data_IF_577460557086
#
_entry.id   IF_577460557086
#
_cell.length_a   1.000
_cell.length_b   1.000
_cell.length_c   1.000
_cell.angle_alpha   90.00
_cell.angle_beta   90.00
_cell.angle_gamma   90.00
#
_symmetry.space_group_name_H-M   'P 1'
#
loop_
_entity.id
_entity.type
_entity.pdbx_description
1 polymer ?
#
# COMPACT_ATOMS: atom_id res chain seq x y z
N UNK A 1 10.86 -21.58 -3.96
CA UNK A 1 11.78 -20.46 -2.80
C UNK A 1 10.52 -19.56 -1.89
N UNK A 2 10.82 -19.74 -0.87
CA UNK A 2 10.22 -19.18 0.57
C UNK A 2 9.97 -17.70 0.34
N UNK A 3 9.63 -17.28 -0.61
CA UNK A 3 9.11 -15.67 -0.40
C UNK A 3 8.25 -15.13 0.53
N UNK A 4 8.86 -14.54 1.42
CA UNK A 4 8.16 -13.64 2.49
C UNK A 4 7.03 -12.68 1.82
N UNK A 5 6.01 -12.77 2.25
CA UNK A 5 4.80 -12.23 1.59
C UNK A 5 4.83 -10.39 1.99
N UNK A 6 5.90 -10.12 1.35
CA UNK A 6 6.49 -8.40 1.56
C UNK A 6 5.29 -7.31 1.53
N UNK A 7 4.48 -8.06 0.30
CA UNK A 7 3.71 -7.14 -0.33
C UNK A 7 2.82 -7.07 1.15
N UNK A 8 1.96 -8.12 1.64
CA UNK A 8 1.28 -8.43 2.82
C UNK A 8 1.87 -7.94 4.21
N UNK A 9 3.16 -8.02 4.32
CA UNK A 9 3.44 -7.60 4.89
C UNK A 9 3.26 -5.64 5.33
N UNK A 10 3.82 -4.85 3.88
CA UNK A 10 3.80 -3.50 4.05
C UNK A 10 1.89 -3.41 4.33
N UNK A 11 1.53 -4.02 4.07
CA UNK A 11 -0.16 -3.99 3.69
C UNK A 11 -0.87 -3.97 5.27
N UNK A 12 -0.13 -4.60 6.20
CA UNK A 12 -0.27 -5.10 7.74
C UNK A 12 0.06 -3.41 8.25
N UNK A 13 1.20 -3.33 7.96
CA UNK A 13 2.15 -1.81 8.77
C UNK A 13 1.16 -0.68 8.04
N UNK A 14 0.31 -0.40 6.78
CA UNK A 14 -0.33 0.23 6.11
C UNK A 14 -1.58 0.14 7.11
N UNK A 15 -2.40 -0.79 7.26
CA UNK A 15 -3.48 -0.69 8.49
C UNK A 15 -3.38 -0.58 9.59
N UNK A 16 -2.37 -0.80 10.02
CA UNK A 16 -2.21 -0.60 11.63
C UNK A 16 -1.89 1.20 11.73
N UNK A 17 -1.74 1.70 10.68
CA UNK A 17 -1.11 2.94 10.46
C UNK A 17 -2.45 3.69 10.56
N UNK A 18 -3.09 3.37 9.46
CA UNK A 18 -4.44 3.48 9.35
C UNK A 18 -5.03 3.80 10.34
N UNK A 19 -5.32 2.43 10.87
CA UNK A 19 -5.97 2.35 11.85
C UNK A 19 -5.88 3.13 13.26
N UNK A 20 -4.28 3.08 13.70
CA UNK A 20 -3.86 4.34 14.26
C UNK A 20 -4.79 5.65 14.58
N UNK A 21 -4.14 6.31 13.71
CA UNK A 21 -4.66 7.37 12.46
C UNK A 21 -6.41 7.74 12.74
N UNK A 22 -7.12 6.66 12.17
CA UNK A 22 -8.40 6.86 12.74
C UNK A 22 -9.11 6.62 14.11
N UNK A 23 -8.44 5.83 14.97
CA UNK A 23 -8.60 5.80 16.86
C UNK A 23 -8.09 7.59 16.81
N UNK A 24 -7.19 8.11 16.63
CA UNK A 24 -6.73 9.32 17.07
C UNK A 24 -7.57 10.55 16.52
N UNK A 25 -8.47 10.39 14.63
CA UNK A 25 -8.84 11.51 14.65
C UNK A 25 -10.61 11.14 15.37
N UNK A 26 -10.88 10.34 15.68
CA UNK A 26 -12.28 10.01 16.16
C UNK A 26 -12.35 10.05 17.69
N UNK A 27 -11.22 10.02 18.64
CA UNK A 27 -11.45 9.32 19.46
C UNK A 27 -10.58 10.57 20.59
N UNK A 28 -9.35 11.18 20.15
CA UNK A 28 -8.43 12.09 20.46
C UNK A 28 -8.91 13.22 20.19
N UNK A 29 -8.10 14.06 20.96
CA UNK A 29 -8.28 15.66 21.38
C UNK A 29 -7.36 16.54 20.77
N UNK A 30 -6.45 15.97 19.44
CA UNK A 30 -5.75 16.45 18.77
C UNK A 30 -5.94 17.71 18.25
N UNK A 31 -5.25 18.72 18.13
CA UNK A 31 -5.79 19.55 17.27
C UNK A 31 -6.16 19.47 15.94
N UNK A 32 -7.22 19.84 15.45
CA UNK A 32 -8.28 19.94 13.86
C UNK A 32 -7.40 20.58 12.94
N UNK A 33 -6.34 20.78 13.20
CA UNK A 33 -5.28 21.37 11.94
C UNK A 33 -5.69 22.68 11.76
N UNK A 34 -6.52 23.43 12.84
CA UNK A 34 -6.55 24.95 12.42
C UNK A 34 -5.31 26.14 12.41
N UNK A 35 -4.56 25.58 12.88
CA UNK A 35 -2.76 26.37 13.12
C UNK A 35 -1.39 25.36 13.12
N UNK A 36 -1.68 24.23 13.38
CA UNK A 36 -0.85 23.27 13.96
C UNK A 36 -0.34 22.36 12.91
N UNK A 37 1.43 21.72 12.75
CA UNK A 37 1.35 20.77 11.49
C UNK A 37 0.43 19.44 11.49
N UNK A 38 0.64 19.16 10.52
CA UNK A 38 -0.04 17.76 9.78
C UNK A 38 0.79 16.86 11.21
N UNK A 39 -0.11 15.74 12.02
CA UNK A 39 0.42 15.12 12.90
C UNK A 39 1.71 13.77 12.05
N UNK A 40 2.52 13.33 12.59
CA UNK A 40 3.39 12.74 12.13
C UNK A 40 3.26 11.57 11.55
N UNK A 41 1.88 10.46 12.31
CA UNK A 41 1.76 9.25 11.82
C UNK A 41 0.38 9.37 10.94
N UNK A 42 -0.07 11.10 10.69
CA UNK A 42 -1.19 11.26 9.53
C UNK A 42 -0.20 11.47 8.66
N UNK A 43 0.57 11.70 8.41
CA UNK A 43 2.01 11.90 7.14
C UNK A 43 2.51 10.64 6.91
N UNK A 44 2.78 9.57 7.80
CA UNK A 44 3.18 7.99 7.62
C UNK A 44 1.59 7.37 7.11
N UNK A 45 0.84 7.83 7.61
CA UNK A 45 -0.89 7.00 6.82
C UNK A 45 -0.68 7.35 5.78
N UNK A 46 -0.46 8.42 5.52
CA UNK A 46 -0.92 9.16 3.72
C UNK A 46 0.43 8.82 2.84
N UNK A 47 1.68 8.33 3.72
CA UNK A 47 2.65 8.11 2.49
C UNK A 47 2.56 6.65 2.50
N UNK A 48 2.10 5.73 3.00
CA UNK A 48 1.72 4.67 2.85
C UNK A 48 0.51 4.03 2.10
N UNK A 49 -0.29 5.07 2.05
CA UNK A 49 -1.49 4.43 1.34
C UNK A 49 -1.02 5.45 -0.62
N UNK A 50 -0.15 6.37 -0.41
CA UNK A 50 0.62 6.44 -2.06
C UNK A 50 0.92 5.16 -2.75
N UNK A 51 1.76 4.39 -1.56
CA UNK A 51 2.61 3.16 -2.11
C UNK A 51 1.88 2.11 -2.10
N UNK A 52 0.83 1.86 -1.20
CA UNK A 52 0.72 0.20 -1.23
C UNK A 52 0.12 -0.23 -2.29
N UNK A 53 -1.11 0.95 -3.16
CA UNK A 53 -2.01 0.80 -4.07
C UNK A 53 -1.16 0.31 -5.53
N UNK A 54 -0.10 0.37 -5.53
CA UNK A 54 1.45 0.31 -6.52
C UNK A 54 1.78 -0.99 -6.28
N UNK A 55 2.11 -1.01 -5.19
CA UNK A 55 2.65 -2.47 -4.62
C UNK A 55 2.20 -3.64 -5.09
N UNK A 56 0.44 -3.51 -4.47
CA UNK A 56 -0.68 -4.11 -4.83
C UNK A 56 -0.79 -4.62 -6.34
N UNK A 57 -0.54 -3.46 -7.42
CA UNK A 57 -0.30 -3.31 -8.46
C UNK A 57 0.59 -4.41 -9.44
N UNK A 58 1.87 -3.58 -8.82
CA UNK A 58 2.70 -4.59 -9.39
C UNK A 58 3.20 -6.35 -8.57
N UNK A 59 2.38 -6.49 -7.71
CA UNK A 59 2.22 -8.11 -7.23
C UNK A 59 1.65 -8.95 -8.33
N UNK A 60 0.54 -8.35 -8.64
CA UNK A 60 -1.16 -8.53 -9.22
C UNK A 60 -0.06 -8.76 -10.68
N UNK A 61 0.35 -7.84 -11.16
CA UNK A 61 0.75 -8.01 -12.65
C UNK A 61 2.20 -8.60 -12.61
N UNK A 62 2.97 -8.67 -12.12
CA UNK A 62 4.02 -9.88 -11.93
C UNK A 62 3.63 -11.16 -11.59
N UNK A 63 2.72 -11.48 -10.64
CA UNK A 63 2.51 -12.85 -10.28
C UNK A 63 1.64 -13.35 -12.17
N UNK A 64 0.81 -13.06 -11.91
CA UNK A 64 -0.07 -12.99 -13.21
C UNK A 64 0.57 -13.44 -14.77
N UNK A 65 1.51 -12.12 -14.75
CA UNK A 65 1.81 -12.05 -16.20
C UNK A 65 3.70 -12.99 -16.39
N UNK A 66 4.32 -13.11 -14.81
CA UNK A 66 5.30 -13.92 -15.42
C UNK A 66 5.52 -14.63 -14.50
N UNK A 67 4.98 -14.98 -13.29
CA UNK A 67 5.33 -16.16 -12.19
C UNK A 67 4.13 -17.23 -12.21
N UNK A 68 3.14 -16.93 -12.81
CA UNK A 68 2.03 -18.06 -13.02
C UNK A 68 2.28 -18.29 -14.27
N UNK A 69 2.76 -20.00 -14.32
CA UNK A 69 3.13 -20.95 -15.37
C UNK A 69 1.71 -21.47 -15.79
N UNK A 70 0.06 -21.21 -15.81
CA UNK A 70 -0.42 -22.41 -16.01
C UNK A 70 -0.70 -23.33 -15.31
N UNK A 71 -0.39 -23.55 -14.31
CA UNK A 71 -0.70 -24.51 -13.15
C UNK A 71 -2.02 -24.21 -12.42
N UNK A 72 -2.07 -25.56 -10.98
CA UNK A 72 -3.13 -25.62 -9.90
C UNK A 72 -2.96 -23.97 -9.62
N UNK A 73 -4.68 -23.34 -9.72
CA UNK A 73 -4.50 -21.84 -8.88
C UNK A 73 -4.80 -22.42 -7.51
N UNK A 74 -4.30 -22.00 -6.58
CA UNK A 74 -4.88 -22.20 -5.17
C UNK A 74 -5.53 -20.65 -5.06
N UNK A 75 -6.52 -21.13 -3.30
CA UNK A 75 -7.27 -20.33 -3.55
C UNK A 75 -6.57 -18.95 -3.04
N UNK A 76 -5.26 -19.44 -2.33
CA UNK A 76 -4.69 -18.09 -1.52
C UNK A 76 -4.13 -17.26 -2.91
N UNK A 77 -3.18 -17.77 -3.93
CA UNK A 77 -3.46 -17.15 -5.21
C UNK A 77 -3.75 -16.16 -5.83
N UNK A 78 -4.97 -16.16 -5.51
CA UNK A 78 -6.31 -15.42 -5.52
C UNK A 78 -6.54 -14.05 -5.04
N UNK A 79 -6.41 -14.73 -3.87
CA UNK A 79 -7.04 -13.57 -2.78
C UNK A 79 -5.74 -13.27 -2.77
N UNK A 80 -4.38 -13.19 -2.49
CA UNK A 80 -3.13 -12.14 -2.06
C UNK A 80 -2.49 -11.39 -3.89
N UNK A 81 -2.28 -11.72 -4.49
CA UNK A 81 -2.77 -11.28 -5.84
C UNK A 81 -3.85 -10.61 -6.31
N UNK A 82 -4.73 -11.05 -6.41
CA UNK A 82 -6.14 -10.71 -7.20
C UNK A 82 -6.49 -9.86 -6.47
N UNK A 83 -7.57 -10.57 -5.51
CA UNK A 83 -8.53 -9.66 -4.67
C UNK A 83 -7.72 -8.85 -3.93
N UNK A 84 -6.93 -8.68 -2.98
CA UNK A 84 -5.72 -7.66 -2.77
C UNK A 84 -5.84 -6.35 -3.42
N UNK A 85 -5.48 -6.66 -4.43
CA UNK A 85 -5.24 -5.21 -5.41
C UNK A 85 -6.80 -4.58 -5.59
N UNK A 86 -7.99 -5.18 -5.44
CA UNK A 86 -9.13 -4.36 -5.43
C UNK A 86 -9.65 -3.68 -4.22
N UNK A 87 -8.98 -4.87 -3.12
CA UNK A 87 -9.38 -4.41 -1.70
C UNK A 87 -8.52 -2.94 -1.22
N UNK A 88 -7.10 -3.16 -1.77
CA UNK A 88 -6.61 -2.06 -1.61
C UNK A 88 -6.87 -0.46 -2.57
N UNK A 89 -7.28 -1.17 -3.68
CA UNK A 89 -7.76 0.02 -4.09
C UNK A 89 -8.90 0.80 -4.06
N UNK A 90 -9.61 0.14 -3.64
CA UNK A 90 -11.11 0.66 -3.14
C UNK A 90 -10.79 1.50 -1.79
N UNK A 91 -9.67 1.00 -0.96
CA UNK A 91 -9.39 1.87 -0.04
C UNK A 91 -8.93 3.32 -0.31
N UNK A 92 -7.85 2.84 -1.12
CA UNK A 92 -7.25 4.15 -1.56
C UNK A 92 -8.36 4.99 -2.13
N UNK A 93 -9.33 4.88 -2.90
CA UNK A 93 -10.46 5.38 -3.53
C UNK A 93 -11.52 6.11 -3.01
N UNK A 94 -11.74 5.31 -0.99
CA UNK A 94 -12.57 5.52 -0.33
C UNK A 94 -12.43 6.53 0.48
N UNK A 95 -10.80 6.13 0.91
CA UNK A 95 -10.45 7.25 2.10
C UNK A 95 -10.12 8.36 1.51
N UNK A 96 -10.35 9.59 2.49
CA UNK A 96 -10.21 10.93 2.04
C UNK A 96 -9.09 11.33 1.76
N UNK A 97 -8.02 10.39 1.81
CA UNK A 97 -6.54 11.25 1.82
C UNK A 97 -6.33 11.97 0.74
N UNK A 98 -5.37 13.43 0.99
CA UNK A 98 -5.08 13.53 -0.29
C UNK A 98 -4.04 13.18 -0.90
N UNK A 99 -3.93 12.99 -2.53
CA UNK A 99 -3.29 12.40 -3.34
C UNK A 99 -3.20 13.60 -4.49
N UNK A 100 -1.98 14.33 -4.53
CA UNK A 100 -2.17 15.22 -6.08
C UNK A 100 -1.33 14.73 -6.76
N UNK A 101 -1.37 15.24 -8.00
CA UNK A 101 -0.66 14.73 -9.45
C UNK A 101 0.66 15.34 -8.96
N UNK A 102 1.46 16.24 -8.20
CA UNK A 102 2.47 16.73 -7.69
C UNK A 102 3.11 15.91 -6.64
N UNK A 103 2.15 14.98 -6.13
CA UNK A 103 3.01 13.48 -5.27
C UNK A 103 3.27 12.14 -6.08
N UNK A 104 2.75 12.23 -7.41
CA UNK A 104 3.06 10.82 -8.12
C UNK A 104 4.86 10.79 -7.96
N UNK A 105 5.72 11.38 -7.73
CA UNK A 105 7.19 10.92 -7.74
C UNK A 105 6.81 9.78 -6.23
N UNK A 106 6.18 9.88 -5.19
CA UNK A 106 6.34 8.73 -3.98
C UNK A 106 5.88 7.59 -4.75
N UNK A 107 5.37 7.16 -5.35
CA UNK A 107 4.89 5.61 -6.05
C UNK A 107 6.27 5.50 -6.77
N UNK A 108 6.43 6.51 -7.68
CA UNK A 108 7.60 6.37 -8.63
C UNK A 108 9.33 5.81 -7.65
N UNK A 109 9.11 6.64 -7.09
CA UNK A 109 10.40 5.73 -5.87
C UNK A 109 10.26 4.46 -5.64
N UNK A 110 8.86 3.97 -5.29
CA UNK A 110 8.78 2.89 -4.83
C UNK A 110 9.34 1.79 -6.29
N UNK A 111 8.56 2.31 -7.09
CA UNK A 111 8.99 1.00 -8.92
C UNK A 111 10.64 1.40 -8.94
N UNK A 112 10.66 2.38 -8.96
CA UNK A 112 12.42 2.17 -8.67
C UNK A 112 12.58 1.60 -8.06
N UNK A 113 12.99 1.60 -7.05
CA UNK A 113 13.76 1.02 -5.71
C UNK A 113 13.36 -0.34 -6.18
N UNK A 114 12.08 -0.76 -6.39
CA UNK A 114 11.78 -2.28 -6.42
C UNK A 114 12.07 -3.30 -7.76
N UNK A 115 12.53 -2.07 -9.06
CA UNK A 115 13.14 -2.38 -10.26
C UNK A 115 14.47 -2.44 -9.92
N UNK A 116 15.06 -1.84 -9.14
CA UNK A 116 16.17 -1.65 -8.87
C UNK A 116 17.35 -3.11 -7.57
N UNK A 117 16.14 -3.72 -6.81
CA UNK A 117 16.16 -4.58 -5.86
C UNK A 117 16.15 -5.84 -7.24
N UNK A 118 14.98 -5.73 -8.03
CA UNK A 118 14.76 -7.08 -8.83
C UNK A 118 16.05 -6.75 -9.90
N UNK A 119 16.77 -6.00 -10.04
CA UNK A 119 17.69 -6.44 -10.65
C UNK A 119 19.13 -6.84 -10.13
N UNK A 120 19.35 -6.82 -8.91
CA UNK A 120 20.38 -7.86 -8.42
C UNK A 120 19.54 -8.63 -7.64
N UNK A 121 18.91 -8.61 -7.11
CA UNK A 121 18.54 -10.17 -6.59
C UNK A 121 17.26 -10.70 -7.86
#
# INVERSE_FOLDING_TARGET
>A
TKLTHWGGLLELVYFFFAAFTTNKAVNGSDADGTGDATPWYVQVTWFLNSFVPVAALTVLLLFWGLVYSGGEILPISVVMHGINFFCITADFLLVSQPMYYSHIYMPMVFALVFALFTLVY
#
